data_IF_792583888250
#
_entry.id   IF_792583888250
#
_cell.length_a   1.000
_cell.length_b   1.000
_cell.length_c   1.000
_cell.angle_alpha   90.00
_cell.angle_beta   90.00
_cell.angle_gamma   90.00
#
_symmetry.space_group_name_H-M   'P 1'
#
loop_
_entity.id
_entity.type
_entity.pdbx_description
1 polymer ?
#
# COMPACT_ATOMS: atom_id res chain seq x y z
N UNK A 1 5.54 68.80 12.64
CA UNK A 1 6.67 69.82 13.22
C UNK A 1 7.81 69.28 13.97
N UNK A 2 9.02 69.05 14.20
CA UNK A 2 10.22 69.22 14.58
C UNK A 2 10.53 68.18 15.79
N UNK A 3 11.59 67.94 16.12
CA UNK A 3 13.06 67.88 15.50
C UNK A 3 13.86 66.97 16.72
N UNK A 4 14.83 66.39 16.31
CA UNK A 4 16.15 65.85 16.67
C UNK A 4 16.35 64.86 18.44
N UNK A 5 17.25 64.19 18.07
CA UNK A 5 18.61 64.12 17.73
C UNK A 5 19.47 62.38 18.37
N UNK A 6 20.10 62.15 17.45
CA UNK A 6 21.23 61.35 17.50
C UNK A 6 21.33 59.99 18.02
N UNK A 7 22.75 59.34 17.36
CA UNK A 7 22.81 58.33 17.77
C UNK A 7 22.71 56.77 16.98
N UNK A 8 24.00 55.98 16.38
CA UNK A 8 25.21 55.87 15.95
C UNK A 8 25.75 54.93 14.54
N UNK A 9 26.77 55.13 14.18
CA UNK A 9 26.80 54.41 13.07
C UNK A 9 28.33 54.31 13.29
N UNK A 10 29.08 52.92 12.96
CA UNK A 10 30.36 52.68 12.61
C UNK A 10 31.53 52.69 13.37
N UNK A 11 31.81 51.38 13.42
CA UNK A 11 33.60 51.39 13.44
C UNK A 11 33.56 49.67 13.97
N UNK A 12 34.51 48.94 13.42
CA UNK A 12 35.60 48.61 13.28
C UNK A 12 36.15 47.70 11.94
N UNK A 13 37.12 48.59 10.78
CA UNK A 13 37.93 47.52 10.24
C UNK A 13 39.44 48.25 10.58
N UNK A 14 40.62 47.31 11.30
CA UNK A 14 42.14 47.72 10.66
C UNK A 14 42.47 46.73 11.61
N UNK A 15 43.60 46.18 10.93
CA UNK A 15 44.96 45.42 11.90
C UNK A 15 45.33 44.45 11.14
N UNK A 16 46.36 44.24 10.96
CA UNK A 16 47.63 45.02 10.69
C UNK A 16 48.27 44.14 9.64
N UNK A 17 48.97 45.15 8.52
CA UNK A 17 50.28 45.07 7.37
C UNK A 17 51.56 45.29 8.30
N UNK A 18 52.84 44.44 8.65
CA UNK A 18 53.62 45.31 8.29
C UNK A 18 54.67 43.76 9.43
N UNK A 19 56.00 43.10 9.18
CA UNK A 19 56.61 43.76 8.31
C UNK A 19 57.87 42.69 7.61
N UNK A 20 58.72 43.14 6.64
CA UNK A 20 59.28 42.97 5.45
C UNK A 20 61.08 42.76 6.25
N UNK A 21 61.82 41.58 6.38
CA UNK A 21 63.33 41.25 6.03
C UNK A 21 63.87 41.58 7.54
N UNK A 22 64.43 40.33 7.13
CA UNK A 22 65.93 39.61 7.93
C UNK A 22 66.86 39.14 7.05
N UNK A 23 67.96 38.69 6.88
CA UNK A 23 68.92 38.07 5.88
C UNK A 23 69.20 36.42 6.20
N UNK A 24 69.71 35.76 5.87
CA UNK A 24 71.01 35.05 5.96
C UNK A 24 71.47 33.74 6.34
N UNK A 25 71.54 32.47 5.91
CA UNK A 25 72.30 31.37 6.26
C UNK A 25 71.36 30.42 6.66
N UNK A 26 71.63 29.44 5.98
CA UNK A 26 72.79 28.55 5.55
C UNK A 26 72.66 27.59 4.20
N UNK A 27 73.32 27.40 3.56
CA UNK A 27 74.25 26.48 2.46
C UNK A 27 73.65 25.36 2.48
N UNK A 28 73.39 24.48 1.07
CA UNK A 28 73.61 23.40 1.16
C UNK A 28 71.79 22.83 0.74
N UNK A 29 70.83 22.14 -0.32
CA UNK A 29 71.09 21.46 -1.49
C UNK A 29 70.64 21.98 -2.87
N UNK A 30 71.86 22.59 -3.59
CA UNK A 30 71.59 22.89 -5.09
C UNK A 30 71.89 21.32 -5.83
N UNK A 31 71.26 20.29 -6.17
CA UNK A 31 71.85 18.92 -7.20
C UNK A 31 70.56 18.18 -7.09
N UNK A 32 70.22 18.55 -8.05
CA UNK A 32 68.76 17.26 -8.75
C UNK A 32 67.48 17.70 -9.29
N UNK A 33 67.99 18.49 -10.54
CA UNK A 33 67.14 19.25 -11.41
C UNK A 33 67.58 18.59 -12.73
N UNK A 34 66.90 17.41 -12.73
CA UNK A 34 66.60 16.99 -14.44
C UNK A 34 66.67 15.41 -14.09
N UNK A 35 65.49 14.60 -14.06
CA UNK A 35 64.77 13.68 -14.45
C UNK A 35 63.28 13.29 -13.52
N UNK A 36 62.18 13.44 -13.77
CA UNK A 36 60.95 12.93 -13.47
C UNK A 36 60.12 13.85 -14.22
N UNK A 37 60.18 13.72 -15.76
CA UNK A 37 59.26 13.59 -16.70
C UNK A 37 58.37 12.43 -17.00
N UNK A 38 57.78 12.09 -16.53
CA UNK A 38 56.80 11.14 -17.07
C UNK A 38 56.04 10.98 -15.11
N UNK A 39 54.48 10.63 -15.40
CA UNK A 39 53.40 10.50 -14.11
C UNK A 39 53.18 11.83 -13.70
N UNK A 40 52.82 12.75 -14.65
CA UNK A 40 51.92 13.61 -14.15
C UNK A 40 50.12 13.29 -14.86
N UNK A 41 49.74 12.00 -14.72
CA UNK A 41 48.01 11.32 -15.24
C UNK A 41 47.96 12.98 -14.28
N UNK A 42 46.91 13.67 -15.12
CA UNK A 42 45.80 14.01 -14.78
C UNK A 42 44.65 13.57 -14.07
N UNK A 43 44.57 13.51 -12.90
CA UNK A 43 43.52 13.54 -11.86
C UNK A 43 42.71 14.78 -11.70
N UNK A 44 41.93 14.67 -12.95
CA UNK A 44 40.88 15.56 -13.04
C UNK A 44 39.45 14.60 -11.73
N UNK A 45 38.66 15.15 -11.37
CA UNK A 45 37.71 14.51 -10.82
C UNK A 45 36.76 14.38 -11.30
N UNK A 46 36.60 12.75 -12.04
CA UNK A 46 35.61 12.21 -12.82
C UNK A 46 34.58 12.67 -11.78
N UNK A 47 34.00 13.35 -12.01
CA UNK A 47 32.66 13.96 -12.07
C UNK A 47 31.59 12.91 -12.68
N UNK A 48 31.20 11.72 -12.17
CA UNK A 48 30.24 10.81 -12.52
C UNK A 48 29.16 11.90 -12.82
N UNK A 49 28.85 12.38 -14.03
CA UNK A 49 27.62 12.82 -14.25
C UNK A 49 26.85 11.36 -14.01
N UNK A 50 25.81 11.35 -13.21
CA UNK A 50 24.94 10.31 -13.30
C UNK A 50 24.04 11.02 -14.00
N UNK A 51 23.99 10.51 -15.31
CA UNK A 51 23.22 10.39 -16.41
C UNK A 51 21.88 10.09 -15.53
N UNK A 52 21.21 11.26 -15.26
CA UNK A 52 19.73 11.29 -15.02
C UNK A 52 18.87 10.25 -16.01
N UNK A 53 18.57 9.15 -16.08
CA UNK A 53 17.79 8.07 -16.29
C UNK A 53 16.78 8.67 -17.24
N UNK A 54 16.38 9.14 -18.33
CA UNK A 54 15.12 9.76 -19.18
C UNK A 54 13.93 8.58 -18.90
N UNK A 55 12.43 9.54 -17.78
CA UNK A 55 11.82 8.38 -18.21
C UNK A 55 11.18 7.95 -19.50
N UNK A 56 10.08 7.16 -19.47
CA UNK A 56 9.85 6.02 -20.48
C UNK A 56 8.93 6.60 -21.65
N UNK A 57 8.60 8.01 -20.90
CA UNK A 57 7.56 8.93 -21.93
C UNK A 57 8.36 10.14 -22.31
N UNK A 58 9.49 10.23 -21.87
CA UNK A 58 10.70 11.40 -22.67
C UNK A 58 11.59 10.83 -23.32
N UNK A 59 11.64 9.43 -23.38
CA UNK A 59 12.61 8.58 -24.26
C UNK A 59 12.21 8.44 -25.74
N UNK A 60 13.52 9.29 -26.59
CA UNK A 60 12.90 9.27 -27.98
C UNK A 60 13.37 7.57 -28.68
N UNK A 61 13.76 7.03 -27.86
CA UNK A 61 13.77 5.52 -28.63
C UNK A 61 12.07 4.79 -28.33
N UNK A 62 11.30 5.41 -27.47
CA UNK A 62 10.05 5.08 -27.62
C UNK A 62 8.77 5.58 -28.22
N UNK A 63 9.15 7.02 -28.22
CA UNK A 63 8.80 8.19 -28.86
C UNK A 63 9.56 9.12 -29.87
N UNK A 64 9.67 8.28 -31.26
CA UNK A 64 10.20 8.63 -32.42
C UNK A 64 9.93 9.89 -32.59
N UNK A 65 9.42 10.81 -32.37
CA UNK A 65 8.58 12.42 -32.42
C UNK A 65 9.33 12.90 -31.04
N UNK A 66 9.74 12.50 -30.10
CA UNK A 66 9.86 13.42 -28.60
C UNK A 66 8.77 13.86 -28.22
N UNK A 67 8.73 14.68 -28.15
CA UNK A 67 7.71 15.71 -27.20
C UNK A 67 6.15 15.83 -28.19
N UNK A 68 6.66 15.99 -29.61
CA UNK A 68 5.73 15.50 -30.96
C UNK A 68 4.92 14.45 -30.79
N UNK A 69 5.34 13.19 -29.83
CA UNK A 69 4.34 11.86 -29.90
C UNK A 69 3.36 12.36 -29.25
N UNK A 70 3.30 13.47 -27.97
CA UNK A 70 2.26 13.71 -26.95
C UNK A 70 2.05 14.93 -27.64
N UNK A 71 2.09 15.95 -27.46
CA UNK A 71 2.34 17.25 -27.83
C UNK A 71 1.90 17.80 -29.29
N UNK A 72 1.21 18.65 -29.91
CA UNK A 72 0.74 19.52 -30.91
C UNK A 72 1.29 20.67 -30.82
N UNK A 73 2.06 21.17 -32.33
CA UNK A 73 3.56 21.91 -31.86
C UNK A 73 2.71 23.61 -31.69
N UNK A 74 1.31 23.38 -32.01
CA UNK A 74 0.02 24.68 -32.38
C UNK A 74 -0.99 24.79 -31.31
N UNK A 75 -1.37 25.30 -30.56
CA UNK A 75 -2.96 25.57 -29.92
C UNK A 75 -3.46 26.68 -28.90
N UNK A 76 -4.27 26.44 -28.63
CA UNK A 76 -4.48 27.29 -27.58
C UNK A 76 -3.89 27.68 -26.43
N UNK A 77 -3.76 28.95 -26.17
CA UNK A 77 -2.69 29.30 -24.94
C UNK A 77 -3.44 28.67 -23.80
N UNK A 78 -2.50 27.50 -22.33
CA UNK A 78 -2.80 27.27 -21.38
C UNK A 78 -3.48 25.88 -21.37
N UNK A 79 -3.62 25.69 -22.93
CA UNK A 79 -4.20 24.12 -23.00
C UNK A 79 -2.74 23.57 -22.66
N UNK A 80 -2.63 21.98 -22.64
CA UNK A 80 -1.84 20.76 -22.43
C UNK A 80 -1.65 20.66 -23.97
N UNK A 81 -2.07 20.91 -25.35
CA UNK A 81 -1.91 21.44 -26.61
C UNK A 81 -1.75 19.45 -26.89
N UNK A 82 -2.49 18.35 -25.90
CA UNK A 82 -2.05 17.27 -26.68
C UNK A 82 -2.84 16.91 -28.22
N UNK A 83 -2.25 15.32 -28.56
CA UNK A 83 -2.49 15.16 -30.27
C UNK A 83 -3.80 14.69 -30.15
N UNK A 84 -4.24 14.15 -29.07
CA UNK A 84 -5.51 12.97 -28.46
C UNK A 84 -6.27 14.09 -27.65
N UNK A 85 -7.08 13.83 -27.21
CA UNK A 85 -7.75 13.56 -25.77
C UNK A 85 -7.05 13.07 -24.83
N UNK A 86 -7.21 13.72 -23.57
CA UNK A 86 -6.51 12.97 -22.67
C UNK A 86 -6.16 11.76 -22.47
N UNK A 87 -7.94 11.16 -21.99
CA UNK A 87 -7.74 9.79 -21.67
C UNK A 87 -7.62 8.46 -23.02
N UNK A 88 -7.46 9.24 -24.50
CA UNK A 88 -7.78 8.28 -25.58
C UNK A 88 -5.65 8.07 -25.57
N UNK A 89 -5.19 9.11 -25.17
CA UNK A 89 -3.62 9.62 -25.84
C UNK A 89 -2.94 8.54 -25.26
N UNK A 90 -3.23 7.75 -24.11
CA UNK A 90 -2.79 6.65 -23.51
C UNK A 90 -2.80 5.53 -24.26
N UNK A 91 -3.86 5.26 -24.61
CA UNK A 91 -4.46 3.79 -25.50
C UNK A 91 -4.09 4.14 -26.98
N UNK A 92 -3.52 5.18 -27.21
CA UNK A 92 -2.58 4.91 -28.45
C UNK A 92 -1.29 3.92 -28.62
N UNK A 93 -1.04 4.05 -27.46
CA UNK A 93 0.13 2.92 -27.01
C UNK A 93 -0.32 1.84 -26.64
N UNK A 94 -0.81 2.10 -25.38
CA UNK A 94 -1.33 1.08 -24.34
C UNK A 94 -2.52 0.58 -24.72
N UNK A 95 -2.91 0.49 -25.76
CA UNK A 95 -4.42 -0.21 -26.42
C UNK A 95 -3.71 -1.40 -27.56
N UNK A 96 -4.80 -2.28 -27.31
CA UNK A 96 -4.36 -3.46 -28.06
C UNK A 96 -3.62 -3.16 -29.35
N UNK A 97 -3.99 -2.17 -30.32
CA UNK A 97 -3.31 -1.99 -31.56
C UNK A 97 -1.82 -1.31 -31.25
N UNK A 98 -1.37 -1.03 -29.74
CA UNK A 98 -0.09 -0.01 -29.88
C UNK A 98 1.19 -0.71 -29.27
N UNK A 99 2.18 -0.10 -29.33
CA UNK A 99 3.30 -0.80 -29.40
C UNK A 99 3.89 -1.43 -27.36
N UNK A 100 3.01 -0.92 -26.46
CA UNK A 100 3.11 -0.76 -24.93
C UNK A 100 2.13 -2.49 -24.64
N UNK A 101 2.35 -2.84 -23.14
CA UNK A 101 1.41 -3.18 -22.67
C UNK A 101 0.02 -2.99 -22.71
N UNK A 102 -0.91 -3.83 -23.41
CA UNK A 102 -2.19 -3.56 -23.61
C UNK A 102 -3.32 -3.24 -22.71
N UNK A 103 -3.40 -2.18 -21.77
CA UNK A 103 -4.23 -1.67 -20.53
C UNK A 103 -5.32 -2.10 -20.96
N UNK A 104 -6.44 -1.44 -22.16
CA UNK A 104 -7.10 -1.52 -22.64
C UNK A 104 -8.26 -3.09 -22.15
N UNK A 105 -7.33 -4.11 -22.54
CA UNK A 105 -7.88 -5.50 -22.26
C UNK A 105 -8.01 -5.55 -20.41
N UNK A 106 -7.52 -4.99 -19.74
CA UNK A 106 -7.83 -4.92 -18.36
C UNK A 106 -8.86 -3.76 -18.07
N UNK A 107 -8.63 -2.74 -18.24
CA UNK A 107 -9.92 -1.80 -17.61
C UNK A 107 -10.94 -1.63 -18.38
N UNK A 108 -11.58 -2.75 -18.41
CA UNK A 108 -12.72 -3.46 -19.74
C UNK A 108 -13.54 -4.48 -18.76
N UNK A 109 -12.47 -4.79 -17.78
CA UNK A 109 -12.94 -6.02 -16.56
C UNK A 109 -14.36 -6.09 -16.26
N UNK A 110 -14.89 -6.91 -15.58
CA UNK A 110 -16.05 -6.54 -14.52
C UNK A 110 -15.68 -5.88 -13.07
N UNK A 111 -14.60 -6.14 -12.75
CA UNK A 111 -14.02 -5.21 -11.60
C UNK A 111 -12.94 -4.25 -11.84
N UNK A 112 -13.46 -2.69 -11.54
CA UNK A 112 -12.35 -2.37 -12.41
C UNK A 112 -12.29 -0.78 -11.93
N UNK A 113 -10.88 -0.12 -12.18
CA UNK A 113 -11.22 1.38 -11.92
C UNK A 113 -11.70 1.79 -13.21
N UNK A 114 -12.49 2.84 -13.62
CA UNK A 114 -13.49 3.37 -14.71
C UNK A 114 -13.01 4.71 -15.43
N UNK A 115 -11.89 4.30 -15.58
CA UNK A 115 -11.31 5.42 -15.82
C UNK A 115 -11.44 6.03 -17.35
N UNK A 116 -12.30 5.59 -18.21
CA UNK A 116 -12.73 5.85 -19.61
C UNK A 116 -13.92 6.69 -19.23
N UNK A 117 -14.62 6.07 -18.64
CA UNK A 117 -16.41 6.62 -18.84
C UNK A 117 -16.66 7.27 -17.96
N UNK A 118 -15.59 7.50 -16.78
CA UNK A 118 -15.60 8.22 -15.60
C UNK A 118 -14.41 9.78 -15.96
N UNK A 119 -13.67 9.88 -16.27
CA UNK A 119 -12.86 11.34 -16.73
C UNK A 119 -13.41 12.01 -17.48
N UNK A 120 -14.44 11.94 -17.97
CA UNK A 120 -15.14 13.34 -18.13
C UNK A 120 -15.77 14.31 -17.30
N UNK A 121 -15.74 13.94 -16.19
CA UNK A 121 -16.16 14.25 -14.96
C UNK A 121 -14.79 15.25 -14.24
N UNK A 122 -13.68 15.32 -14.66
CA UNK A 122 -12.60 15.72 -13.99
C UNK A 122 -12.75 17.41 -14.57
N UNK A 123 -12.22 18.39 -13.49
CA UNK A 123 -12.17 19.69 -14.02
C UNK A 123 -10.59 20.30 -13.33
N UNK A 124 -10.57 20.99 -13.94
CA UNK A 124 -8.78 21.76 -13.73
C UNK A 124 -8.71 22.25 -12.31
N UNK A 125 -8.24 21.72 -11.31
CA UNK A 125 -7.90 22.22 -10.31
C UNK A 125 -8.83 21.87 -8.97
N UNK A 126 -9.57 20.33 -9.49
CA UNK A 126 -9.87 19.93 -8.67
C UNK A 126 -9.41 19.49 -7.37
N UNK A 127 -10.02 19.15 -5.82
CA UNK A 127 -9.68 19.57 -4.52
C UNK A 127 -9.96 17.60 -4.72
N UNK A 128 -8.54 17.10 -3.92
CA UNK A 128 -8.80 15.40 -3.09
C UNK A 128 -8.11 15.48 -1.64
N UNK A 129 -9.30 14.69 -0.91
CA UNK A 129 -10.21 14.02 -1.52
C UNK A 129 -11.17 14.63 -1.84
N UNK A 130 -11.93 14.24 -1.92
CA UNK A 130 -13.50 15.13 -2.20
C UNK A 130 -14.30 15.58 -1.34
N UNK A 131 -14.97 16.33 -1.19
CA UNK A 131 -15.43 17.09 -0.42
C UNK A 131 -16.50 17.50 -0.25
N UNK A 132 -17.36 17.06 -1.76
CA UNK A 132 -18.72 17.02 -2.15
C UNK A 132 -18.99 16.03 -2.16
N UNK A 133 -20.14 15.57 -1.18
CA UNK A 133 -20.68 13.88 -1.41
C UNK A 133 -21.75 14.19 -2.55
N UNK A 134 -21.94 15.10 -3.35
CA UNK A 134 -22.99 14.70 -4.43
C UNK A 134 -22.03 14.84 -6.15
N UNK A 135 -21.05 15.01 -5.84
CA UNK A 135 -19.83 14.71 -6.84
C UNK A 135 -20.08 13.17 -7.61
N UNK A 136 -20.21 12.38 -8.51
CA UNK A 136 -19.59 11.03 -8.87
C UNK A 136 -18.11 10.87 -8.83
N UNK A 137 -18.23 9.52 -7.94
CA UNK A 137 -16.81 9.12 -7.64
C UNK A 137 -16.29 8.90 -9.49
N UNK A 138 -14.85 9.04 -9.68
CA UNK A 138 -14.43 9.07 -11.02
C UNK A 138 -12.68 9.39 -10.48
N UNK A 139 -12.14 8.43 -11.81
CA UNK A 139 -11.38 8.18 -11.96
C UNK A 139 -10.21 8.53 -13.73
N UNK A 140 -9.36 8.83 -13.83
CA UNK A 140 -8.58 9.41 -15.05
C UNK A 140 -7.32 8.28 -15.08
N UNK A 141 -6.34 8.11 -15.76
CA UNK A 141 -4.95 8.03 -15.51
C UNK A 141 -4.01 8.97 -15.40
N UNK A 142 -4.52 10.25 -14.97
CA UNK A 142 -3.63 10.93 -14.77
C UNK A 142 -3.53 11.38 -12.96
N UNK A 143 -4.70 10.63 -12.46
CA UNK A 143 -4.79 10.51 -10.86
C UNK A 143 -4.01 9.71 -10.30
N UNK A 144 -3.18 8.73 -11.01
CA UNK A 144 -1.84 7.71 -10.62
C UNK A 144 -1.08 8.14 -11.33
N UNK A 145 -1.26 8.37 -12.73
CA UNK A 145 0.35 8.81 -13.16
C UNK A 145 0.73 9.95 -13.43
N UNK A 146 1.81 10.11 -13.37
CA UNK A 146 2.70 11.40 -13.78
C UNK A 146 3.13 11.22 -15.32
N UNK A 147 2.29 11.55 -16.34
CA UNK A 147 3.07 11.28 -17.60
C UNK A 147 4.31 11.77 -17.91
N UNK A 148 5.05 12.47 -17.45
CA UNK A 148 6.56 12.85 -17.71
C UNK A 148 7.16 11.66 -16.30
N UNK A 149 6.99 11.51 -15.90
CA UNK A 149 8.06 10.70 -14.57
C UNK A 149 7.64 9.28 -14.37
N UNK A 150 6.76 9.17 -14.66
CA UNK A 150 5.75 7.45 -14.61
C UNK A 150 6.79 6.43 -15.28
N UNK A 151 7.26 5.52 -15.38
CA UNK A 151 8.07 3.88 -15.75
C UNK A 151 8.07 2.90 -15.33
N UNK A 152 8.47 2.05 -16.26
CA UNK A 152 8.18 0.72 -15.29
C UNK A 152 8.78 0.63 -14.37
N UNK A 153 7.98 -0.18 -13.14
CA UNK A 153 8.11 -0.27 -11.33
C UNK A 153 8.09 0.93 -10.67
N UNK A 154 7.85 2.31 -11.46
CA UNK A 154 7.88 3.49 -10.68
C UNK A 154 6.71 4.11 -10.98
N UNK A 155 5.59 3.71 -11.00
CA UNK A 155 4.31 3.76 -11.68
C UNK A 155 3.44 5.42 -11.54
N UNK A 156 3.87 5.47 -10.05
CA UNK A 156 3.17 7.01 -9.76
C UNK A 156 4.70 7.69 -9.22
N UNK A 157 5.47 7.83 -9.63
CA UNK A 157 6.61 8.65 -9.41
C UNK A 157 6.42 10.23 -9.62
N UNK A 158 6.45 10.81 -9.14
CA UNK A 158 5.66 12.16 -8.98
C UNK A 158 4.58 12.69 -8.73
N UNK A 159 3.52 11.98 -8.29
CA UNK A 159 2.10 11.81 -7.80
C UNK A 159 2.05 13.00 -6.36
N UNK A 160 1.10 13.42 -6.38
CA UNK A 160 0.73 13.73 -5.26
C UNK A 160 -0.03 12.80 -4.20
N UNK A 161 -0.29 13.04 -3.25
CA UNK A 161 -1.02 11.85 -2.06
C UNK A 161 -1.57 12.53 -0.92
N UNK A 162 -2.02 11.73 -0.50
CA UNK A 162 -2.89 12.16 1.27
C UNK A 162 -2.67 11.42 1.99
N UNK A 163 -2.58 11.80 3.28
CA UNK A 163 -1.99 11.00 4.36
C UNK A 163 -3.22 10.09 4.97
N UNK A 164 -4.55 10.08 4.54
CA UNK A 164 -5.52 9.59 4.92
C UNK A 164 -6.22 10.00 6.22
N UNK A 165 -5.40 11.11 6.96
CA UNK A 165 -5.88 11.69 8.08
C UNK A 165 -5.83 13.15 8.07
N UNK A 166 -6.42 14.03 6.81
CA UNK A 166 -6.11 15.51 6.89
C UNK A 166 -5.79 15.94 5.92
N UNK A 167 -4.46 15.32 5.78
CA UNK A 167 -2.82 16.15 5.30
C UNK A 167 -2.50 16.06 3.75
N UNK A 168 -2.88 16.59 3.08
CA UNK A 168 -2.08 16.63 1.89
C UNK A 168 -0.34 16.13 1.68
N UNK A 169 -0.19 15.47 0.86
CA UNK A 169 1.43 14.61 0.64
C UNK A 169 1.52 15.53 -0.67
N UNK A 170 2.80 16.46 -0.59
CA UNK A 170 3.32 17.14 -2.20
C UNK A 170 3.79 16.16 -2.82
N UNK A 171 4.57 14.98 -2.55
CA UNK A 171 5.32 14.21 -3.36
C UNK A 171 5.12 12.92 -2.50
N UNK A 172 4.28 11.68 -3.29
CA UNK A 172 4.24 10.55 -2.42
C UNK A 172 6.05 9.76 -2.30
N UNK A 173 5.58 9.27 -1.29
CA UNK A 173 7.06 8.26 -1.02
C UNK A 173 6.77 6.68 -0.41
N UNK A 174 5.09 6.60 -0.47
CA UNK A 174 4.48 5.01 -0.39
C UNK A 174 3.03 5.81 -1.29
N UNK A 175 2.91 3.99 -2.02
CA UNK A 175 1.68 3.91 -2.85
C UNK A 175 0.47 4.43 -2.30
N UNK A 176 0.48 3.20 -0.52
CA UNK A 176 -1.09 4.22 0.08
C UNK A 176 -1.35 5.37 -0.76
N UNK A 177 -0.63 6.50 -0.24
CA UNK A 177 -0.53 7.83 -0.01
C UNK A 177 -1.55 8.24 -0.92
N UNK A 178 -1.16 7.97 -2.63
CA UNK A 178 -1.93 7.87 -3.45
C UNK A 178 -3.13 7.37 -3.73
N UNK A 179 -3.76 5.77 -3.26
CA UNK A 179 -4.65 5.32 -3.41
C UNK A 179 -5.83 6.36 -2.06
N UNK A 180 -5.29 6.73 -0.69
CA UNK A 180 -5.66 7.23 0.02
C UNK A 180 -6.67 8.62 0.17
N UNK A 181 -5.84 9.46 -1.90
CA UNK A 181 -6.80 10.34 -1.84
C UNK A 181 -7.82 10.71 -2.58
N UNK A 182 -8.55 9.51 -2.60
CA UNK A 182 -9.81 8.81 -2.93
C UNK A 182 -10.70 7.40 -2.22
N UNK A 183 -9.85 6.84 -1.48
CA UNK A 183 -10.61 5.81 -0.27
C UNK A 183 -10.24 5.97 1.24
N UNK A 184 -9.95 7.28 1.34
CA UNK A 184 -10.04 7.33 2.73
C UNK A 184 -11.27 8.46 3.33
N UNK A 185 -11.31 9.36 3.47
CA UNK A 185 -12.16 10.14 3.81
C UNK A 185 -12.64 11.20 3.14
N UNK A 186 -12.33 11.05 1.93
CA UNK A 186 -13.73 11.33 0.60
C UNK A 186 -15.05 11.72 0.78
N UNK A 187 -15.82 12.74 0.83
CA UNK A 187 -17.00 12.83 1.28
C UNK A 187 -18.04 12.19 0.18
N UNK A 188 -17.95 11.63 -0.93
CA UNK A 188 -18.85 11.17 -1.44
C UNK A 188 -18.17 8.85 -1.75
N UNK A 189 -17.81 8.82 -0.37
CA UNK A 189 -17.29 7.05 -0.39
C UNK A 189 -18.58 6.69 0.16
N UNK A 190 -19.21 5.82 -0.55
CA UNK A 190 -20.44 4.52 -0.06
C UNK A 190 -19.88 4.59 1.36
N UNK A 191 -21.27 4.22 2.16
CA UNK A 191 -21.49 4.06 3.55
C UNK A 191 -20.38 2.61 3.83
N UNK A 192 -19.73 3.26 4.71
CA UNK A 192 -18.22 2.29 5.54
C UNK A 192 -17.21 1.94 4.44
N UNK A 193 -16.87 3.44 4.07
CA UNK A 193 -14.69 2.64 3.41
C UNK A 193 -13.35 3.68 3.48
N UNK A 194 -13.43 4.43 4.36
CA UNK A 194 -12.44 4.75 4.99
C UNK A 194 -11.57 3.91 5.39
N UNK A 195 -10.82 2.95 4.18
CA UNK A 195 -9.91 2.29 4.39
C UNK A 195 -8.51 2.84 5.49
N UNK A 196 -8.48 3.96 5.37
CA UNK A 196 -6.98 4.40 6.18
C UNK A 196 -7.26 4.15 7.41
N UNK A 197 -8.78 4.08 7.90
CA UNK A 197 -9.22 3.96 9.37
C UNK A 197 -8.62 2.18 9.84
N UNK A 198 -8.59 1.45 8.83
CA UNK A 198 -8.69 -0.29 8.95
C UNK A 198 -6.94 -0.14 9.08
N UNK A 199 -6.06 0.31 8.29
CA UNK A 199 -4.90 0.49 8.21
C UNK A 199 -4.05 0.94 9.12
N UNK A 200 -4.59 1.71 10.07
CA UNK A 200 -4.49 2.55 11.34
C UNK A 200 -3.11 2.26 12.36
N UNK A 201 -2.13 2.58 12.23
CA UNK A 201 -1.19 2.11 13.36
C UNK A 201 -1.69 2.21 14.71
N UNK A 202 -2.57 3.02 15.33
CA UNK A 202 -3.25 2.65 16.38
C UNK A 202 -4.10 1.65 16.35
N UNK A 203 -4.55 0.90 15.35
CA UNK A 203 -5.50 -0.17 15.41
C UNK A 203 -4.81 -1.75 16.51
N UNK A 204 -5.39 -2.13 16.53
CA UNK A 204 -4.99 -3.89 17.21
C UNK A 204 -4.23 -4.72 16.69
N UNK A 205 -4.51 -4.51 15.35
CA UNK A 205 -4.37 -5.01 14.55
C UNK A 205 -4.35 -4.54 12.99
N UNK A 206 -3.47 -4.80 11.55
CA UNK A 206 -3.53 -4.47 10.19
C UNK A 206 -2.35 -5.10 9.53
N UNK A 207 -2.66 -5.20 8.53
CA UNK A 207 -1.48 -5.62 7.40
C UNK A 207 -0.55 -4.15 7.38
N UNK A 208 0.62 -4.62 7.37
CA UNK A 208 1.75 -3.67 7.19
C UNK A 208 1.89 -2.70 5.85
N UNK A 209 0.51 -1.98 5.70
CA UNK A 209 0.89 -1.24 4.53
C UNK A 209 1.50 0.25 4.46
N UNK A 210 0.95 0.83 5.78
CA UNK A 210 1.85 2.38 6.45
C UNK A 210 2.84 2.18 7.07
N UNK A 211 3.19 0.99 8.28
CA UNK A 211 3.88 1.10 8.68
C UNK A 211 4.08 -0.57 9.21
N UNK A 212 5.00 -1.53 9.71
CA UNK A 212 5.71 -2.98 10.17
C UNK A 212 4.20 -3.04 11.12
N UNK A 213 3.92 -5.05 10.86
CA UNK A 213 2.69 -5.04 11.13
C UNK A 213 3.09 -5.11 13.21
N UNK A 214 2.34 -5.42 13.89
CA UNK A 214 2.42 -5.46 15.49
C UNK A 214 2.31 -6.93 15.40
N UNK A 215 2.28 -7.50 15.10
CA UNK A 215 2.57 -9.31 15.55
C UNK A 215 3.93 -9.72 15.55
N UNK A 216 4.54 -9.85 16.46
CA UNK A 216 5.73 -10.95 16.39
C UNK A 216 5.65 -12.10 15.94
N UNK A 217 4.44 -13.00 16.62
CA UNK A 217 4.28 -14.14 15.93
C UNK A 217 3.39 -14.60 15.01
N UNK A 218 3.80 -14.65 13.83
CA UNK A 218 2.88 -14.77 12.33
C UNK A 218 3.75 -15.84 11.88
N UNK A 219 3.68 -17.49 12.28
CA UNK A 219 3.72 -18.64 11.72
C UNK A 219 3.21 -19.02 10.55
N UNK A 220 2.12 -18.57 10.24
CA UNK A 220 2.05 -18.75 9.02
C UNK A 220 2.31 -17.76 7.77
N UNK A 221 3.31 -16.87 7.97
CA UNK A 221 4.22 -16.32 7.10
C UNK A 221 5.18 -16.86 5.92
N UNK A 222 5.22 -16.92 4.84
CA UNK A 222 5.91 -17.58 3.73
C UNK A 222 6.97 -16.93 4.16
N UNK A 223 7.90 -18.00 3.51
CA UNK A 223 9.77 -17.21 3.73
C UNK A 223 10.16 -16.11 3.24
N UNK A 224 9.27 -15.69 2.19
CA UNK A 224 9.76 -14.38 1.40
C UNK A 224 9.25 -13.13 2.35
N UNK A 225 8.81 -13.68 3.53
CA UNK A 225 8.09 -12.23 4.06
C UNK A 225 8.42 -12.31 6.24
N UNK A 226 8.83 -11.28 6.77
CA UNK A 226 8.92 -11.20 8.08
C UNK A 226 8.05 -10.30 8.47
N UNK A 227 8.24 -10.50 9.63
CA UNK A 227 6.97 -9.68 10.67
C UNK A 227 7.36 -7.85 10.60
N UNK A 228 8.52 -7.46 9.66
CA UNK A 228 8.93 -6.32 9.13
C UNK A 228 8.48 -5.91 8.35
N UNK A 229 8.01 -7.02 6.86
CA UNK A 229 7.78 -6.54 5.38
C UNK A 229 6.49 -5.68 6.20
N UNK A 230 6.81 -4.86 4.63
CA UNK A 230 5.74 -3.57 4.31
C UNK A 230 5.15 -4.37 2.79
N UNK A 231 3.85 -4.59 2.96
CA UNK A 231 3.38 -4.82 1.98
C UNK A 231 2.80 -3.33 0.95
N UNK A 232 2.06 -3.42 0.23
CA UNK A 232 1.54 -2.77 -0.56
C UNK A 232 0.12 -2.82 -1.14
N UNK A 233 -1.00 -1.90 -1.25
CA UNK A 233 -2.41 -1.79 -1.69
C UNK A 233 -2.24 -2.87 -3.16
N UNK A 234 -1.52 -2.88 -4.09
CA UNK A 234 -1.53 -3.46 -4.99
C UNK A 234 -0.59 -5.14 -4.74
N UNK A 235 -0.37 -5.43 -4.01
CA UNK A 235 0.12 -6.72 -3.83
C UNK A 235 -1.04 -7.91 -3.49
N UNK A 236 -2.54 -7.20 -3.00
CA UNK A 236 -3.49 -7.56 -3.06
C UNK A 236 -4.86 -7.31 -4.51
N UNK A 237 -4.75 -5.89 -4.77
CA UNK A 237 -5.34 -5.18 -5.33
C UNK A 237 -4.86 -5.06 -6.76
N UNK A 238 -5.13 -5.82 -8.13
CA UNK A 238 -4.48 -5.43 -9.40
C UNK A 238 -4.92 -6.45 -10.11
N UNK A 239 -4.55 -6.61 -11.30
CA UNK A 239 -4.69 -7.61 -12.38
C UNK A 239 -4.61 -8.99 -12.12
N UNK A 240 -6.06 -9.84 -12.31
CA UNK A 240 -5.55 -11.56 -12.52
C UNK A 240 -4.83 -11.78 -13.03
N UNK A 241 -4.32 -11.57 -14.04
CA UNK A 241 -3.57 -12.02 -15.14
C UNK A 241 -2.18 -11.44 -14.94
N UNK A 242 -1.20 -12.34 -14.34
CA UNK A 242 -0.07 -12.16 -13.93
C UNK A 242 1.21 -11.81 -14.95
N UNK A 243 0.61 -12.04 -16.52
CA UNK A 243 1.13 -12.08 -17.56
C UNK A 243 0.82 -10.47 -18.10
N UNK A 244 -0.31 -10.04 -18.17
CA UNK A 244 -1.02 -8.82 -18.50
C UNK A 244 -0.23 -7.43 -17.85
N UNK A 245 -0.49 -6.04 -18.11
CA UNK A 245 -0.35 -5.19 -17.37
C UNK A 245 -0.53 -5.20 -15.72
N UNK A 246 0.85 -4.40 -15.16
CA UNK A 246 0.51 -4.81 -13.63
C UNK A 246 -0.47 -3.48 -13.22
N UNK A 247 -0.74 -3.55 -11.65
CA UNK A 247 -1.49 -2.26 -11.15
C UNK A 247 -3.04 -2.38 -10.74
N UNK A 248 -3.88 -1.75 -10.55
CA UNK A 248 -5.36 -2.01 -10.15
C UNK A 248 -5.95 -1.20 -10.92
N UNK A 249 -5.73 -1.89 -12.47
CA UNK A 249 -6.81 -1.15 -13.71
C UNK A 249 -7.77 -2.05 -13.60
N UNK A 250 -7.64 -3.27 -13.22
CA UNK A 250 -8.95 -4.11 -13.41
C UNK A 250 -8.76 -5.93 -13.40
N UNK A 251 -9.50 -6.07 -12.88
CA UNK A 251 -9.63 -7.60 -12.52
C UNK A 251 -11.33 -8.59 -12.99
N UNK A 252 -11.24 -9.79 -13.03
CA UNK A 252 -12.21 -10.55 -12.71
C UNK A 252 -12.68 -11.01 -11.17
N UNK A 253 -11.78 -10.74 -10.20
CA UNK A 253 -12.25 -10.88 -9.02
C UNK A 253 -12.39 -9.27 -8.66
N UNK A 254 -13.71 -9.05 -7.60
CA UNK A 254 -13.92 -7.79 -6.70
C UNK A 254 -13.52 -7.85 -5.80
N UNK A 255 -13.10 -6.63 -4.94
CA UNK A 255 -13.33 -5.43 -5.79
C UNK A 255 -11.45 -5.57 -6.27
N UNK A 256 -11.41 -5.84 -7.50
CA UNK A 256 -9.97 -5.68 -7.69
C UNK A 256 -9.01 -6.40 -8.01
N UNK A 257 -9.12 -7.56 -6.82
CA UNK A 257 -8.30 -8.74 -6.52
C UNK A 257 -7.36 -9.33 -7.19
N UNK A 258 -5.93 -9.24 -6.64
CA UNK A 258 -5.33 -10.13 -8.28
C UNK A 258 -5.61 -11.59 -8.33
N UNK A 259 -6.21 -11.95 -6.91
CA UNK A 259 -6.47 -13.99 -6.99
C UNK A 259 -8.04 -13.62 -6.25
N UNK A 260 -8.58 -15.30 -6.00
CA UNK A 260 -9.63 -15.68 -5.98
C UNK A 260 -9.78 -15.18 -4.31
N UNK A 261 -10.84 -14.66 -3.49
CA UNK A 261 -11.22 -15.01 -2.54
C UNK A 261 -12.22 -14.45 -1.78
N UNK A 262 -13.40 -15.63 -1.48
CA UNK A 262 -14.56 -15.73 -1.15
C UNK A 262 -14.79 -15.37 0.05
N UNK A 263 -15.86 -14.13 0.54
CA UNK A 263 -16.41 -13.76 1.75
C UNK A 263 -17.20 -14.72 1.91
N UNK A 264 -17.88 -15.70 1.59
CA UNK A 264 -18.60 -16.28 2.01
C UNK A 264 -18.42 -17.78 2.23
N UNK A 265 -19.51 -18.45 2.89
CA UNK A 265 -19.19 -20.01 3.29
C UNK A 265 -18.94 -21.37 2.09
N UNK A 266 -18.10 -21.82 2.11
CA UNK A 266 -18.05 -22.86 1.40
C UNK A 266 -16.49 -23.79 1.60
N UNK A 267 -16.26 -24.83 0.66
CA UNK A 267 -14.86 -25.54 1.01
C UNK A 267 -13.94 -24.70 0.65
N UNK A 268 -12.58 -24.79 1.39
CA UNK A 268 -11.79 -24.27 1.50
C UNK A 268 -11.06 -24.92 0.26
N UNK A 269 -10.36 -24.21 -0.33
CA UNK A 269 -8.75 -25.13 -1.74
C UNK A 269 -8.07 -23.81 -1.72
N UNK A 270 -7.46 -24.34 -2.59
CA UNK A 270 -5.82 -23.50 -2.72
C UNK A 270 -6.45 -22.41 -3.73
N UNK A 271 -7.57 -22.43 -4.33
CA UNK A 271 -7.67 -21.75 -5.40
C UNK A 271 -8.58 -20.79 -5.09
N UNK A 272 -9.62 -21.43 -3.82
CA UNK A 272 -10.83 -20.63 -2.71
C UNK A 272 -10.14 -19.65 -2.27
N UNK A 273 -9.13 -19.15 -1.67
CA UNK A 273 -8.23 -18.00 -0.38
C UNK A 273 -7.04 -17.81 -1.49
N UNK A 274 -6.83 -18.02 -2.76
CA UNK A 274 -5.54 -18.27 -3.61
C UNK A 274 -4.63 -16.80 -3.14
N UNK A 275 -5.55 -15.47 -3.18
CA UNK A 275 -5.35 -14.28 -2.88
C UNK A 275 -4.47 -14.54 -1.31
N UNK A 276 -5.06 -14.56 0.07
CA UNK A 276 -4.35 -15.38 1.17
C UNK A 276 -3.12 -15.62 1.16
N UNK A 277 -3.03 -16.58 0.27
CA UNK A 277 -1.80 -18.20 -0.25
C UNK A 277 -1.26 -17.15 -0.57
N UNK A 278 -0.97 -16.22 -1.45
CA UNK A 278 0.42 -15.70 -1.79
C UNK A 278 1.19 -15.43 -1.06
N UNK A 279 0.45 -14.88 0.09
CA UNK A 279 1.67 -14.20 1.13
C UNK A 279 1.64 -15.27 2.81
N UNK A 280 0.11 -16.45 2.46
CA UNK A 280 0.52 -17.08 3.98
C UNK A 280 0.60 -18.81 2.95
N UNK A 281 1.17 -19.12 4.08
CA UNK A 281 1.57 -20.99 4.09
C UNK A 281 0.23 -21.63 4.44
N UNK A 282 -0.64 -22.30 3.49
CA UNK A 282 -1.53 -22.81 3.79
C UNK A 282 -1.62 -23.85 4.77
N UNK A 283 -0.44 -24.28 4.39
CA UNK A 283 -0.03 -25.62 5.14
C UNK A 283 -0.09 -25.55 6.77
N UNK A 284 0.52 -24.23 7.39
CA UNK A 284 0.79 -23.76 8.38
C UNK A 284 -0.34 -23.04 9.16
N UNK A 285 -1.36 -22.50 8.37
CA UNK A 285 -2.70 -22.67 8.32
C UNK A 285 -3.75 -23.56 8.93
N UNK A 286 -3.42 -24.93 8.19
CA UNK A 286 -4.13 -25.97 7.94
C UNK A 286 -3.59 -26.99 8.99
N UNK A 287 -2.51 -26.67 9.44
CA UNK A 287 -2.26 -27.61 11.14
C UNK A 287 -2.27 -26.98 12.22
N UNK A 288 -2.85 -25.77 12.07
CA UNK A 288 -3.30 -25.29 13.58
C UNK A 288 -1.90 -24.87 14.12
N UNK A 289 -1.54 -24.07 13.70
CA UNK A 289 0.02 -23.57 14.32
C UNK A 289 -0.20 -22.45 14.83
N UNK A 290 -0.69 -21.53 14.19
CA UNK A 290 -1.33 -20.44 14.91
C UNK A 290 -2.12 -20.27 15.88
N UNK A 291 -3.39 -21.25 15.50
CA UNK A 291 -4.79 -21.49 16.23
C UNK A 291 -5.17 -22.94 15.97
N UNK A 292 -5.16 -23.50 17.47
CA UNK A 292 -5.29 -24.79 17.65
C UNK A 292 -6.56 -25.40 17.09
N UNK A 293 -7.81 -24.79 16.74
CA UNK A 293 -9.18 -25.25 15.89
C UNK A 293 -9.41 -24.27 14.70
N UNK A 294 -8.11 -23.77 13.47
CA UNK A 294 -8.47 -23.32 12.79
C UNK A 294 -8.82 -23.96 11.39
N UNK A 295 -8.16 -25.66 11.40
CA UNK A 295 -8.68 -26.47 10.35
C UNK A 295 -10.49 -26.28 10.30
N UNK A 296 -10.75 -26.98 11.98
CA UNK A 296 -12.19 -27.13 11.95
C UNK A 296 -12.65 -25.75 11.51
N UNK A 297 -12.66 -25.01 11.77
CA UNK A 297 -13.62 -23.77 11.11
C UNK A 297 -13.57 -23.86 10.06
N UNK A 298 -12.19 -23.99 9.46
CA UNK A 298 -11.80 -23.62 7.69
C UNK A 298 -12.25 -24.54 7.14
N UNK A 299 -12.19 -25.53 7.35
CA UNK A 299 -12.42 -27.40 6.47
C UNK A 299 -13.54 -27.76 6.78
N UNK A 300 -13.47 -28.02 8.41
CA UNK A 300 -14.87 -28.95 8.23
C UNK A 300 -16.36 -28.04 8.44
N UNK A 301 -15.88 -26.65 8.97
CA UNK A 301 -17.12 -25.99 9.18
C UNK A 301 -17.25 -25.15 7.85
N UNK A 302 -16.26 -24.70 6.67
CA UNK A 302 -16.35 -24.52 5.60
C UNK A 302 -16.82 -22.91 5.93
N UNK A 303 -16.14 -22.50 6.56
CA UNK A 303 -15.98 -20.93 7.65
C UNK A 303 -15.39 -20.14 6.73
N UNK A 304 -15.73 -19.25 5.88
CA UNK A 304 -14.79 -18.13 5.20
C UNK A 304 -13.99 -17.90 6.04
N UNK A 305 -12.97 -17.08 5.80
CA UNK A 305 -11.87 -16.57 6.53
C UNK A 305 -12.00 -14.92 6.77
N UNK A 306 -13.32 -14.01 5.91
CA UNK A 306 -14.24 -12.97 5.87
C UNK A 306 -14.87 -13.43 7.17
N UNK A 307 -15.54 -14.12 7.85
CA UNK A 307 -16.32 -13.87 8.66
C UNK A 307 -15.82 -13.78 10.36
N UNK A 308 -14.16 -13.98 10.15
CA UNK A 308 -13.26 -13.13 11.29
C UNK A 308 -12.69 -12.65 11.04
N UNK A 309 -11.88 -12.87 9.93
CA UNK A 309 -10.90 -11.78 9.60
C UNK A 309 -11.48 -10.75 8.82
N UNK A 310 -10.73 -9.35 9.06
CA UNK A 310 -11.11 -8.32 7.95
C UNK A 310 -9.33 -8.11 7.53
N UNK A 311 -9.57 -8.75 6.08
CA UNK A 311 -7.93 -8.32 5.63
C UNK A 311 -7.27 -6.78 5.37
N UNK A 312 -7.68 -5.85 5.98
CA UNK A 312 -6.98 -4.66 6.32
C UNK A 312 -6.69 -4.56 7.68
N UNK A 313 -7.15 -4.90 8.51
CA UNK A 313 -7.13 -4.40 9.94
C UNK A 313 -8.55 -4.69 10.88
N UNK A 314 -8.14 -4.45 12.60
CA UNK A 314 -9.16 -4.52 13.11
C UNK A 314 -8.40 -3.69 14.66
N UNK A 315 -9.64 -2.44 14.86
CA UNK A 315 -9.37 -1.04 15.80
C UNK A 315 -9.47 -2.68 17.57
N UNK A 316 -10.59 -3.40 17.22
CA UNK A 316 -10.67 -3.70 18.72
C UNK A 316 -9.38 -5.15 19.15
N UNK A 317 -8.88 -5.63 18.43
CA UNK A 317 -8.67 -7.11 18.08
C UNK A 317 -7.32 -7.43 17.31
N UNK A 318 -6.31 -8.28 18.10
CA UNK A 318 -4.90 -8.69 17.46
C UNK A 318 -5.33 -9.78 16.61
N UNK A 319 -4.50 -10.24 15.30
CA UNK A 319 -4.61 -11.14 14.72
C UNK A 319 -5.70 -10.86 13.22
N UNK A 320 -6.21 -9.61 13.04
CA UNK A 320 -7.07 -9.31 12.13
C UNK A 320 -8.18 -9.65 12.17
N UNK A 321 -8.25 -9.87 13.66
CA UNK A 321 -9.88 -10.19 14.31
C UNK A 321 -10.81 -9.41 14.01
N UNK A 322 -11.82 -9.79 13.31
CA UNK A 322 -13.05 -8.49 13.11
C UNK A 322 -14.13 -8.97 12.95
N UNK A 323 -15.57 -9.43 13.56
CA UNK A 323 -16.47 -10.59 13.41
C UNK A 323 -17.09 -10.03 12.08
N UNK A 324 -17.25 -10.55 11.42
CA UNK A 324 -18.95 -10.20 10.15
C UNK A 324 -20.03 -10.26 11.43
N UNK A 325 -20.48 -9.45 11.67
CA UNK A 325 -21.99 -9.64 12.07
C UNK A 325 -22.96 -10.07 11.48
N UNK A 326 -23.27 -10.40 10.50
CA UNK A 326 -24.44 -11.00 9.75
C UNK A 326 -23.77 -12.48 9.91
N UNK A 327 -22.94 -13.19 10.23
CA UNK A 327 -22.72 -14.41 10.65
C UNK A 327 -21.66 -14.59 11.71
N UNK A 328 -21.48 -14.36 12.60
CA UNK A 328 -21.20 -13.87 14.31
C UNK A 328 -21.89 -12.91 14.57
N UNK A 329 -22.50 -13.27 15.62
CA UNK A 329 -23.23 -13.08 16.52
C UNK A 329 -23.37 -13.11 18.22
N UNK A 330 -23.52 -12.49 19.25
CA UNK A 330 -23.63 -12.79 20.41
C UNK A 330 -24.34 -14.08 20.70
N UNK A 331 -23.54 -15.04 21.61
CA UNK A 331 -23.66 -15.74 22.01
C UNK A 331 -24.97 -15.80 23.17
N UNK A 332 -25.21 -17.01 23.58
CA UNK A 332 -26.71 -17.27 24.47
C UNK A 332 -26.91 -16.59 25.67
N UNK A 333 -25.11 -16.36 26.19
CA UNK A 333 -25.20 -15.31 27.29
C UNK A 333 -24.95 -13.98 26.93
N UNK A 334 -25.26 -12.93 25.20
CA UNK A 334 -24.90 -12.11 24.77
C UNK A 334 -23.42 -11.46 24.87
N UNK A 335 -22.75 -12.42 24.82
CA UNK A 335 -21.78 -12.17 24.66
C UNK A 335 -20.84 -11.95 23.22
N UNK A 336 -20.47 -11.19 22.78
CA UNK A 336 -19.75 -11.28 21.46
C UNK A 336 -17.89 -10.61 21.70
N UNK A 337 -17.24 -11.33 21.94
CA UNK A 337 -15.69 -11.25 22.36
C UNK A 337 -15.03 -12.46 21.89
N UNK A 338 -13.79 -11.77 22.27
CA UNK A 338 -12.69 -12.57 22.12
C UNK A 338 -11.78 -12.08 23.31
N UNK A 339 -10.64 -13.23 23.34
CA UNK A 339 -9.73 -13.19 24.45
C UNK A 339 -8.57 -13.96 23.91
N UNK A 340 -7.67 -13.31 23.81
CA UNK A 340 -6.14 -14.03 24.01
C UNK A 340 -5.88 -14.65 24.94
N UNK A 341 -6.01 -16.33 25.15
CA UNK A 341 -5.12 -16.64 26.25
C UNK A 341 -4.09 -16.90 25.58
N UNK A 342 -3.58 -18.52 26.50
CA UNK A 342 -2.11 -18.31 25.63
C UNK A 342 -2.20 -18.90 24.44
N UNK A 343 -0.95 -18.10 24.11
CA UNK A 343 -0.50 -18.17 22.65
C UNK A 343 -0.64 -19.60 21.66
N UNK A 344 -1.55 -19.47 20.70
CA UNK A 344 -2.43 -20.45 19.76
C UNK A 344 -3.99 -20.62 20.54
N UNK A 345 -4.05 -20.89 21.61
CA UNK A 345 -5.38 -21.00 22.32
C UNK A 345 -6.13 -20.11 22.57
N UNK A 346 -6.93 -19.14 21.74
CA UNK A 346 -7.80 -17.90 21.97
C UNK A 346 -9.01 -18.66 22.65
N UNK A 347 -9.81 -18.11 23.44
CA UNK A 347 -10.95 -18.32 23.64
C UNK A 347 -11.64 -16.71 23.10
N UNK A 348 -13.03 -17.65 22.49
CA UNK A 348 -13.91 -16.73 21.58
C UNK A 348 -15.04 -17.13 22.46
N UNK A 349 -16.24 -15.90 23.16
CA UNK A 349 -17.38 -15.54 23.60
C UNK A 349 -18.28 -15.57 22.19
N UNK A 350 -18.96 -16.51 21.32
CA UNK A 350 -19.63 -15.87 20.06
C UNK A 350 -20.51 -16.56 19.93
N UNK A 351 -21.79 -17.20 18.99
CA UNK A 351 -22.24 -17.48 18.42
C UNK A 351 -22.05 -17.61 16.88
N UNK A 352 -21.94 -18.49 16.06
CA UNK A 352 -22.13 -18.26 14.32
C UNK A 352 -22.83 -19.73 13.68
N UNK A 353 -23.36 -18.67 12.79
CA UNK A 353 -24.33 -19.17 11.40
C UNK A 353 -23.21 -19.94 10.34
N UNK A 354 -23.16 -21.21 9.83
CA UNK A 354 -22.67 -21.47 8.85
C UNK A 354 -23.79 -22.48 8.10
N UNK A 355 -24.25 -22.56 6.89
CA UNK A 355 -24.63 -23.52 6.34
C UNK A 355 -25.91 -24.15 7.25
N UNK A 356 -26.65 -23.41 7.37
CA UNK A 356 -28.14 -23.64 8.18
C UNK A 356 -27.87 -24.19 9.90
N UNK A 357 -26.38 -24.08 10.11
CA UNK A 357 -25.79 -24.87 11.34
C UNK A 357 -25.33 -23.61 12.38
N UNK A 358 -25.94 -23.63 13.83
CA UNK A 358 -25.33 -23.07 14.64
C UNK A 358 -24.34 -24.04 15.19
N UNK A 359 -23.37 -22.94 16.01
CA UNK A 359 -21.94 -22.88 16.27
C UNK A 359 -21.84 -21.69 17.89
N UNK A 360 -22.25 -22.56 19.06
CA UNK A 360 -22.19 -21.40 20.00
C UNK A 360 -20.60 -21.96 20.79
N UNK A 361 -20.39 -20.49 21.34
CA UNK A 361 -18.87 -20.79 22.04
C UNK A 361 -19.51 -19.96 23.30
N UNK A 362 -19.58 -21.01 24.60
CA UNK A 362 -19.97 -20.52 26.10
C UNK A 362 -19.10 -20.38 26.88
N UNK A 363 -18.66 -20.01 28.17
CA UNK A 363 -17.97 -20.53 29.54
C UNK A 363 -18.97 -21.52 29.73
N UNK A 364 -19.04 -22.45 29.28
CA UNK A 364 -19.67 -24.08 30.13
C UNK A 364 -21.02 -24.45 29.26
N UNK A 365 -20.56 -25.33 29.11
CA UNK A 365 -22.39 -25.85 28.05
C UNK A 365 -21.86 -27.91 28.76
N UNK A 366 -22.54 -28.15 29.38
CA UNK A 366 -23.11 -29.42 30.07
C UNK A 366 -24.13 -29.77 29.09
N UNK A 367 -23.97 -31.09 28.49
CA UNK A 367 -25.03 -31.96 27.88
C UNK A 367 -25.51 -31.97 29.23
N UNK A 368 -27.28 -31.70 28.45
CA UNK A 368 -28.12 -32.08 29.97
C UNK A 368 -27.53 -33.80 30.26
N UNK A 369 -27.42 -34.52 29.87
CA UNK A 369 -27.10 -35.99 29.89
C UNK A 369 -25.96 -36.34 30.45
N UNK A 370 -25.08 -35.61 31.27
CA UNK A 370 -23.93 -35.79 31.60
C UNK A 370 -23.37 -34.93 32.55
N UNK A 371 -23.89 -35.76 33.69
CA UNK A 371 -23.76 -35.03 35.08
C UNK A 371 -22.13 -35.35 35.89
N UNK A 372 -21.62 -36.29 35.62
CA UNK A 372 -20.48 -37.26 36.10
C UNK A 372 -19.09 -37.10 35.75
N UNK A 373 -18.72 -36.18 35.29
CA UNK A 373 -17.22 -35.81 34.71
C UNK A 373 -16.87 -34.35 35.09
N UNK A 374 -16.82 -33.80 36.42
CA UNK A 374 -16.42 -32.17 36.88
C UNK A 374 -14.86 -32.86 36.58
N UNK A 375 -14.46 -32.40 35.23
CA UNK A 375 -13.26 -32.01 34.93
C UNK A 375 -13.05 -31.22 33.92
N UNK A 376 -12.89 -30.05 33.12
CA UNK A 376 -12.58 -29.18 32.43
C UNK A 376 -12.69 -29.04 30.52
N UNK A 377 -13.53 -28.81 30.57
CA UNK A 377 -14.59 -28.65 29.22
C UNK A 377 -14.75 -27.22 29.15
N UNK A 378 -13.84 -26.08 28.64
CA UNK A 378 -14.94 -25.02 27.54
C UNK A 378 -14.65 -26.16 26.30
N UNK A 379 -15.54 -25.10 25.48
CA UNK A 379 -15.56 -25.76 24.00
C UNK A 379 -16.62 -25.91 23.94
N UNK A 380 -17.63 -25.25 22.59
CA UNK A 380 -18.55 -25.39 21.97
C UNK A 380 -19.59 -26.76 22.16
N UNK A 381 -20.67 -26.28 22.18
CA UNK A 381 -22.07 -26.83 22.29
C UNK A 381 -22.74 -27.49 20.62
N UNK A 382 -21.78 -28.73 20.24
CA UNK A 382 -22.14 -29.66 19.39
C UNK A 382 -21.42 -30.93 18.43
N UNK A 383 -21.42 -31.58 18.75
CA UNK A 383 -20.90 -33.24 18.52
C UNK A 383 -19.69 -33.48 17.82
N UNK A 384 -18.83 -32.52 18.00
CA UNK A 384 -17.34 -32.80 17.79
C UNK A 384 -16.09 -31.89 17.45
N UNK A 385 -15.87 -31.82 19.28
CA UNK A 385 -15.06 -31.13 20.06
C UNK A 385 -13.93 -32.21 21.05
N UNK A 386 -12.56 -32.29 20.45
CA UNK A 386 -11.77 -33.36 21.12
C UNK A 386 -11.19 -32.70 22.36
N UNK A 387 -11.01 -33.17 23.23
CA UNK A 387 -10.61 -32.02 24.66
C UNK A 387 -9.33 -31.64 24.35
N UNK A 388 -9.23 -30.46 24.81
CA UNK A 388 -7.80 -29.41 25.13
C UNK A 388 -8.16 -28.36 24.32
N UNK A 389 -8.72 -28.01 23.52
CA UNK A 389 -8.38 -26.67 22.64
C UNK A 389 -8.09 -25.67 23.25
#
# INVERSE_FOLDING_TARGET
MKKLKKGNEVKEVKKVQQVKKFKKGNKAAFLTFLTFFSFLTFYLPFFNFSSYAVPSHLDKSKGSAGCGTCHRGHGMRGTPLLQNTKDNLCLTCHGGAGKAKDVYSVIVKPSNHPIIQTSRYHVTGETLPEIDNSLPRHASCYDCHNTHRSEKGKAVEGMKGYSGRGAPIRQINSEYQLCYACHSDSANLPPEKNIAADFSPANASFHPVETYGKNSFVPSLKREYTASSIIKCTDCHGNDDPSGPEGPHGSIYAPILKDRYESVSGPESPSTYALCYQCHNRTSILNDESFKAHKAHVVFNQTSCAFCHNAHGSSIYASLLNFDINSVFPNETGELSFMSAVPGKPRCFLSCHIDGKTFDHTLGGSSPSDMSRRQSLQYCVNDRCVPGW
#
